data_IF_843246962503
#
_entry.id   IF_843246962503
#
_cell.length_a   1.000
_cell.length_b   1.000
_cell.length_c   1.000
_cell.angle_alpha   90.00
_cell.angle_beta   90.00
_cell.angle_gamma   90.00
#
_symmetry.space_group_name_H-M   'P 1'
#
loop_
_entity.id
_entity.type
_entity.pdbx_description
1 polymer ?
#
# COMPACT_ATOMS: atom_id res chain seq x y z
N UNK A 1 -32.46 36.81 55.27
CA UNK A 1 -32.05 35.65 54.91
C UNK A 1 -31.80 35.41 53.05
N UNK A 2 -30.00 35.78 52.99
CA UNK A 2 -29.41 36.11 51.63
C UNK A 2 -29.04 34.82 51.21
N UNK A 3 -29.58 33.96 50.33
CA UNK A 3 -29.31 32.83 49.55
C UNK A 3 -28.37 32.96 48.86
N UNK A 4 -27.41 32.12 48.69
CA UNK A 4 -26.03 32.03 48.35
C UNK A 4 -26.52 31.18 47.33
N UNK A 5 -26.10 31.56 46.03
CA UNK A 5 -26.22 30.55 44.88
C UNK A 5 -24.78 29.82 44.58
N UNK A 6 -24.45 28.95 45.14
CA UNK A 6 -23.80 27.67 44.43
C UNK A 6 -23.64 27.65 42.86
N UNK A 7 -22.90 28.40 42.27
CA UNK A 7 -22.69 27.57 41.10
C UNK A 7 -21.78 26.46 40.96
N UNK A 8 -22.43 25.83 40.14
CA UNK A 8 -21.59 24.33 40.17
C UNK A 8 -20.93 23.83 38.91
N UNK A 9 -19.56 24.55 38.73
CA UNK A 9 -19.63 24.83 37.88
C UNK A 9 -18.58 23.22 36.66
N UNK A 10 -19.40 22.25 36.13
CA UNK A 10 -19.46 21.57 35.86
C UNK A 10 -18.56 21.41 34.54
N UNK A 11 -16.73 20.33 34.90
CA UNK A 11 -15.88 20.71 34.29
C UNK A 11 -16.01 19.05 33.52
N UNK A 12 -17.15 19.47 32.52
CA UNK A 12 -16.87 18.76 31.30
C UNK A 12 -15.78 18.01 30.72
N UNK A 13 -15.20 17.35 30.94
CA UNK A 13 -13.90 16.32 30.65
C UNK A 13 -14.71 16.04 29.38
N UNK A 14 -14.55 16.94 28.86
CA UNK A 14 -14.74 16.37 26.70
C UNK A 14 -13.79 15.09 26.54
N UNK A 15 -13.87 13.69 26.38
CA UNK A 15 -13.50 13.03 25.44
C UNK A 15 -12.63 13.06 24.77
N UNK A 16 -11.32 12.69 24.72
CA UNK A 16 -10.35 13.61 23.86
C UNK A 16 -10.16 12.20 22.72
N UNK A 17 -11.19 12.88 22.17
CA UNK A 17 -11.69 11.58 21.06
C UNK A 17 -10.46 12.46 19.74
N UNK A 18 -9.98 11.45 19.30
CA UNK A 18 -8.84 11.47 18.01
C UNK A 18 -10.09 12.03 16.69
N UNK A 19 -9.28 13.22 16.42
CA UNK A 19 -10.14 14.16 15.66
C UNK A 19 -9.92 13.09 14.11
N UNK A 20 -10.34 13.55 13.08
CA UNK A 20 -10.32 12.77 11.79
C UNK A 20 -10.34 13.89 10.81
N UNK A 21 -9.74 14.09 9.54
CA UNK A 21 -9.47 14.87 8.41
C UNK A 21 -9.75 14.05 7.24
N UNK A 22 -10.22 14.51 5.93
CA UNK A 22 -10.27 13.84 5.07
C UNK A 22 -9.54 14.56 3.63
N UNK A 23 -8.63 14.68 2.93
CA UNK A 23 -8.22 14.79 1.87
C UNK A 23 -8.56 14.12 0.46
N UNK A 24 -8.62 14.89 -0.65
CA UNK A 24 -9.24 14.68 -1.82
C UNK A 24 -8.03 15.56 -2.75
N UNK A 25 -7.53 14.22 -3.84
CA UNK A 25 -6.87 15.30 -4.69
C UNK A 25 -7.78 14.39 -6.56
N UNK A 26 -7.59 14.99 -7.20
CA UNK A 26 -7.75 14.54 -8.44
C UNK A 26 -7.18 15.13 -9.78
N UNK A 27 -6.79 14.76 -10.91
CA UNK A 27 -6.25 15.01 -12.11
C UNK A 27 -6.05 14.38 -13.24
N UNK A 28 -6.50 15.10 -14.43
CA UNK A 28 -6.17 13.50 -15.76
C UNK A 28 -4.76 12.93 -15.60
N UNK A 29 -4.47 12.06 -15.91
CA UNK A 29 -3.37 11.18 -15.98
C UNK A 29 -2.42 12.27 -16.96
N UNK A 30 -3.17 12.73 -17.86
CA UNK A 30 -2.32 13.51 -19.04
C UNK A 30 -1.12 12.63 -19.81
N UNK A 31 0.33 13.43 -19.82
CA UNK A 31 1.06 12.65 -20.16
C UNK A 31 2.29 11.63 -19.05
N UNK A 32 1.50 11.63 -17.64
CA UNK A 32 2.58 10.77 -16.39
C UNK A 32 2.62 9.00 -16.95
N UNK A 33 3.48 8.57 -16.83
CA UNK A 33 3.58 7.01 -16.99
C UNK A 33 3.71 6.35 -15.50
N UNK A 34 3.98 7.23 -14.22
CA UNK A 34 3.76 6.67 -13.21
C UNK A 34 3.22 7.67 -11.55
N UNK A 35 3.21 7.02 -11.00
CA UNK A 35 2.33 7.31 -9.85
C UNK A 35 3.26 6.75 -8.59
N UNK A 36 3.87 7.51 -7.98
CA UNK A 36 4.56 7.39 -6.55
C UNK A 36 3.68 7.46 -5.19
N UNK A 37 3.39 6.82 -3.77
CA UNK A 37 2.31 7.09 -2.90
C UNK A 37 3.63 6.74 -1.92
N UNK A 38 3.79 7.67 -1.17
CA UNK A 38 4.81 7.88 0.12
C UNK A 38 3.59 7.73 1.39
N UNK A 39 3.45 7.26 2.29
CA UNK A 39 2.98 7.02 3.45
C UNK A 39 3.65 6.33 4.79
N UNK A 40 3.22 7.47 6.38
CA UNK A 40 3.96 6.50 7.10
C UNK A 40 3.52 5.79 8.13
N UNK A 41 1.97 5.67 8.36
CA UNK A 41 1.39 4.86 8.80
C UNK A 41 -0.20 4.96 8.55
N UNK A 42 -0.40 3.71 7.56
CA UNK A 42 -1.70 3.71 7.94
C UNK A 42 -1.93 2.52 6.11
N UNK A 43 -3.47 2.27 6.00
CA UNK A 43 -3.24 1.27 5.05
C UNK A 43 -3.36 2.28 3.58
N UNK A 44 -2.96 1.37 2.55
CA UNK A 44 -3.23 1.51 1.60
C UNK A 44 -3.87 0.82 0.53
N UNK A 45 -4.78 1.38 -0.18
CA UNK A 45 -5.49 0.54 -1.36
C UNK A 45 -5.55 0.90 -2.43
N UNK A 46 -5.02 0.64 -3.44
CA UNK A 46 -5.07 1.15 -4.82
C UNK A 46 -6.00 0.17 -5.93
N UNK A 47 -6.93 0.75 -6.83
CA UNK A 47 -7.44 -0.23 -7.57
C UNK A 47 -7.24 0.34 -8.98
N UNK A 48 -6.70 -0.15 -10.19
CA UNK A 48 -6.46 0.14 -11.47
C UNK A 48 -7.85 0.17 -12.18
N UNK A 49 -8.06 0.95 -13.09
CA UNK A 49 -9.63 1.18 -14.08
C UNK A 49 -9.10 1.35 -15.52
N UNK A 50 -9.95 1.21 -16.35
CA UNK A 50 -10.19 1.54 -17.32
C UNK A 50 -10.42 3.61 -17.64
N UNK A 51 -9.67 4.14 -17.31
CA UNK A 51 -10.30 5.51 -17.01
C UNK A 51 -8.65 6.32 -16.76
N UNK A 52 -8.95 7.56 -17.16
CA UNK A 52 -7.79 8.74 -17.36
C UNK A 52 -7.37 9.74 -16.88
N UNK A 53 -8.28 9.19 -15.19
CA UNK A 53 -7.83 10.30 -14.21
C UNK A 53 -7.21 9.58 -12.81
N UNK A 54 -6.53 10.26 -12.30
CA UNK A 54 -5.92 9.88 -10.95
C UNK A 54 -6.44 10.54 -9.86
N UNK A 55 -7.57 9.61 -9.56
CA UNK A 55 -8.06 9.79 -8.02
C UNK A 55 -7.22 9.30 -6.98
N UNK A 56 -6.67 10.45 -5.63
CA UNK A 56 -6.54 9.98 -4.64
C UNK A 56 -7.47 10.52 -3.26
N UNK A 57 -7.57 9.57 -2.50
CA UNK A 57 -8.48 10.12 -0.78
C UNK A 57 -7.28 9.73 0.24
N UNK A 58 -7.35 10.64 1.36
CA UNK A 58 -7.10 10.11 2.72
C UNK A 58 -7.53 10.52 3.65
N UNK A 59 -8.15 9.44 4.48
CA UNK A 59 -8.76 10.02 6.05
C UNK A 59 -7.81 9.86 6.82
N UNK A 60 -7.00 10.78 7.93
CA UNK A 60 -6.47 10.92 8.91
C UNK A 60 -6.77 11.02 10.22
N UNK A 61 -6.26 10.22 11.15
CA UNK A 61 -6.76 10.01 12.22
C UNK A 61 -5.53 10.49 13.58
N UNK A 62 -5.96 11.75 14.10
CA UNK A 62 -5.01 11.91 14.60
C UNK A 62 -5.80 13.14 15.71
N UNK A 63 -5.21 13.94 16.59
CA UNK A 63 -5.36 14.81 17.62
C UNK A 63 -5.34 16.10 16.32
N UNK A 64 -6.65 16.86 16.90
CA UNK A 64 -6.80 18.38 16.13
C UNK A 64 -6.30 19.68 15.38
N UNK A 65 -5.29 19.35 16.77
CA UNK A 65 -3.66 20.27 16.33
C UNK A 65 -2.73 19.66 14.76
N UNK A 66 -3.08 18.58 15.06
CA UNK A 66 -1.67 17.90 13.53
C UNK A 66 -2.76 17.65 12.77
N UNK A 67 -4.57 17.90 12.60
CA UNK A 67 -5.09 17.85 11.48
C UNK A 67 -5.34 19.05 10.82
N UNK A 68 -4.92 20.26 11.48
CA UNK A 68 -4.96 21.47 11.32
C UNK A 68 -4.09 22.25 9.71
N UNK A 69 -3.30 21.77 10.11
CA UNK A 69 -2.01 22.58 9.28
C UNK A 69 -1.85 21.21 7.51
N UNK A 70 -2.63 19.99 7.45
CA UNK A 70 -2.31 18.85 6.88
C UNK A 70 -2.83 19.03 5.99
N UNK A 71 -2.30 18.31 4.70
CA UNK A 71 -2.22 18.52 3.22
C UNK A 71 -1.57 17.32 2.32
N UNK A 72 -2.71 16.77 1.23
CA UNK A 72 -2.78 15.86 0.54
C UNK A 72 -1.22 16.84 -0.61
N UNK A 73 -0.05 16.96 -0.23
CA UNK A 73 1.04 17.03 -1.51
C UNK A 73 0.76 16.08 -3.15
N UNK A 74 0.83 16.87 -4.25
CA UNK A 74 1.09 16.58 -5.97
C UNK A 74 1.66 17.03 -6.00
N UNK A 75 3.16 16.79 -6.22
CA UNK A 75 4.38 16.92 -6.84
C UNK A 75 4.76 15.92 -8.25
N UNK A 76 4.70 16.60 -9.26
CA UNK A 76 4.95 16.04 -10.31
C UNK A 76 6.27 16.52 -10.95
N UNK A 77 7.70 15.09 -10.99
CA UNK A 77 8.72 15.27 -11.50
C UNK A 77 9.26 14.34 -13.02
N UNK A 78 8.98 15.04 -13.82
CA UNK A 78 9.12 14.38 -15.31
C UNK A 78 7.56 13.97 -15.37
N UNK A 79 7.49 12.83 -15.54
CA UNK A 79 6.52 11.99 -15.90
C UNK A 79 5.98 11.11 -14.52
N UNK A 80 6.08 11.38 -13.61
CA UNK A 80 6.18 11.16 -12.15
C UNK A 80 5.03 12.04 -11.24
N UNK A 81 4.10 11.41 -11.12
CA UNK A 81 3.42 12.10 -9.75
C UNK A 81 3.85 10.92 -8.77
N UNK A 82 3.81 11.83 -7.69
CA UNK A 82 4.18 11.74 -6.10
C UNK A 82 3.20 12.55 -5.04
N UNK A 83 2.31 11.59 -4.50
CA UNK A 83 1.96 11.86 -3.66
C UNK A 83 1.83 11.43 -2.37
N UNK A 84 2.03 12.38 -1.01
CA UNK A 84 2.36 11.95 -0.17
C UNK A 84 1.51 12.93 1.00
N UNK A 85 1.41 12.88 2.58
CA UNK A 85 0.92 14.17 3.18
C UNK A 85 1.85 14.63 3.90
N UNK A 86 1.87 16.13 3.55
CA UNK A 86 2.84 17.51 4.17
C UNK A 86 1.86 18.36 5.41
N UNK A 87 2.92 18.38 6.31
CA UNK A 87 4.42 18.29 6.33
C UNK A 87 4.75 17.14 7.30
N UNK A 88 5.57 16.34 6.39
CA UNK A 88 6.39 14.77 6.47
C UNK A 88 6.21 14.38 8.38
N UNK A 89 6.49 15.80 8.71
CA UNK A 89 6.38 15.48 10.87
C UNK A 89 5.36 14.68 10.98
N UNK A 90 4.18 14.69 10.17
CA UNK A 90 3.17 13.90 11.12
C UNK A 90 2.42 12.74 9.85
N UNK A 91 3.42 12.55 8.56
CA UNK A 91 3.64 10.89 8.51
C UNK A 91 4.29 10.25 9.50
N UNK A 92 3.86 9.10 10.16
CA UNK A 92 4.76 8.44 10.15
C UNK A 92 4.72 7.35 12.08
N UNK A 93 4.46 7.95 13.00
CA UNK A 93 4.91 7.97 14.31
C UNK A 93 3.06 8.55 15.11
N UNK A 94 1.91 8.88 14.56
CA UNK A 94 1.00 9.51 15.67
C UNK A 94 -0.25 9.83 14.93
N UNK A 95 -0.14 9.70 13.56
CA UNK A 95 -1.74 8.89 13.01
C UNK A 95 -1.73 8.46 12.21
N UNK A 96 -2.75 7.70 12.20
CA UNK A 96 -3.11 6.80 11.39
C UNK A 96 -3.88 7.41 9.69
N UNK A 97 -3.27 7.01 8.58
CA UNK A 97 -3.78 7.50 7.10
C UNK A 97 -3.86 6.25 6.56
N UNK A 98 -5.10 6.69 5.92
CA UNK A 98 -6.08 5.32 5.61
C UNK A 98 -6.76 6.20 3.85
N UNK A 99 -4.98 5.25 3.14
CA UNK A 99 -5.46 6.04 1.55
C UNK A 99 -6.43 5.20 0.16
N UNK A 100 -7.24 5.55 -0.23
CA UNK A 100 -7.85 4.82 -1.05
C UNK A 100 -7.63 5.47 -2.50
N UNK A 101 -6.92 5.12 -3.87
CA UNK A 101 -6.54 5.02 -4.88
C UNK A 101 -7.21 4.78 -5.94
N UNK A 102 -7.46 5.30 -7.11
CA UNK A 102 -8.13 4.51 -8.40
C UNK A 102 -7.61 4.95 -9.49
N UNK A 103 -6.74 4.64 -10.08
CA UNK A 103 -5.56 5.18 -11.35
C UNK A 103 -5.69 4.04 -12.51
N UNK A 104 -5.48 4.94 -13.43
CA UNK A 104 -5.35 4.27 -14.74
C UNK A 104 -4.56 2.90 -14.79
N UNK A 105 -4.88 1.87 -15.32
CA UNK A 105 -3.89 0.76 -15.18
C UNK A 105 -2.58 0.65 -15.70
N UNK A 106 -2.69 0.98 -17.00
CA UNK A 106 -1.46 1.14 -17.35
C UNK A 106 -0.28 2.14 -16.46
N UNK A 107 -0.52 2.87 -16.13
CA UNK A 107 0.45 3.52 -14.97
C UNK A 107 1.04 2.56 -14.09
N UNK A 108 2.42 2.73 -13.93
CA UNK A 108 3.62 2.50 -13.39
C UNK A 108 3.36 3.10 -11.97
N UNK A 109 3.17 2.08 -10.56
CA UNK A 109 3.03 2.29 -9.28
C UNK A 109 4.10 1.85 -8.18
N UNK A 110 4.76 2.98 -7.96
CA UNK A 110 5.54 2.52 -6.71
C UNK A 110 4.70 2.84 -5.36
N UNK A 111 4.99 2.59 -4.72
CA UNK A 111 4.42 2.40 -2.66
C UNK A 111 5.25 2.40 -1.91
N UNK A 112 5.88 3.30 -1.33
CA UNK A 112 6.38 3.53 -0.21
C UNK A 112 5.45 3.29 1.31
N UNK A 113 5.81 2.10 2.04
CA UNK A 113 4.76 2.44 3.31
C UNK A 113 5.89 1.96 4.76
N UNK A 114 5.71 2.69 5.30
CA UNK A 114 6.35 2.39 6.79
C UNK A 114 5.64 1.69 7.73
N UNK A 115 4.17 1.85 7.99
CA UNK A 115 3.62 0.47 8.71
C UNK A 115 2.34 0.79 8.37
N UNK A 116 1.35 -0.31 8.40
CA UNK A 116 0.01 -0.45 7.86
C UNK A 116 0.01 -1.50 6.92
N UNK A 117 -1.07 -2.11 5.82
CA UNK A 117 -1.43 -3.04 4.78
C UNK A 117 -1.40 -2.48 3.49
N UNK A 118 -0.58 -3.13 2.43
CA UNK A 118 -0.81 -2.43 0.78
C UNK A 118 -1.64 -3.24 0.12
N UNK A 119 -2.59 -2.93 -0.17
CA UNK A 119 -3.70 -3.64 -1.00
C UNK A 119 -3.67 -3.07 -2.47
N UNK A 120 -3.44 -3.93 -3.87
CA UNK A 120 -3.17 -3.29 -4.97
C UNK A 120 -4.30 -4.62 -5.75
N UNK A 121 -5.14 -3.81 -6.71
CA UNK A 121 -5.46 -5.00 -7.87
C UNK A 121 -5.83 -3.96 -9.12
N UNK A 122 -5.12 -5.02 -9.96
CA UNK A 122 -5.74 -4.71 -11.61
C UNK A 122 -4.95 -3.68 -12.12
N UNK A 123 -3.74 -3.43 -11.90
CA UNK A 123 -2.46 -3.00 -12.40
C UNK A 123 -1.95 -3.82 -13.36
N UNK A 124 -1.80 -2.85 -14.82
CA UNK A 124 -1.15 -3.52 -15.65
C UNK A 124 0.55 -2.97 -16.08
N UNK A 125 1.02 -1.55 -15.12
CA UNK A 125 1.90 -1.43 -15.24
C UNK A 125 2.90 -1.97 -14.40
N UNK A 126 3.94 -1.24 -14.41
CA UNK A 126 5.22 -2.27 -13.24
C UNK A 126 4.68 -1.40 -12.31
N UNK A 127 4.92 -2.86 -11.16
CA UNK A 127 3.92 -2.30 -9.41
C UNK A 127 6.15 -2.90 -8.92
N UNK A 128 6.35 -1.32 -8.18
CA UNK A 128 7.30 -1.66 -6.98
C UNK A 128 6.18 -1.08 -5.22
N UNK A 129 6.48 -2.31 -4.57
CA UNK A 129 6.19 -1.77 -3.10
C UNK A 129 7.36 -1.89 -2.27
N UNK A 130 7.47 -0.85 -1.62
CA UNK A 130 8.45 -1.20 -0.20
C UNK A 130 7.74 -1.28 1.11
N UNK A 131 7.62 -2.01 2.23
CA UNK A 131 6.68 -1.52 3.62
C UNK A 131 8.05 -2.08 4.40
N UNK A 132 7.49 -1.27 5.30
CA UNK A 132 7.94 -1.79 6.51
C UNK A 132 7.80 -2.67 7.88
N UNK A 133 6.19 -2.50 8.30
CA UNK A 133 5.68 -3.62 8.92
C UNK A 133 4.35 -3.94 8.36
N UNK A 134 3.73 -4.62 7.64
CA UNK A 134 2.69 -4.86 7.40
C UNK A 134 2.23 -5.78 6.79
N UNK A 135 0.95 -6.47 6.32
CA UNK A 135 0.92 -7.24 4.76
C UNK A 135 0.94 -6.28 3.88
N UNK A 136 1.41 -7.31 2.40
CA UNK A 136 0.99 -6.73 0.99
C UNK A 136 -0.13 -7.81 0.58
N UNK A 137 -0.67 -7.84 -0.21
CA UNK A 137 -2.17 -7.95 -0.97
C UNK A 137 -2.01 -7.48 -2.54
N UNK A 138 -1.38 -8.20 -3.38
CA UNK A 138 -1.59 -7.76 -4.63
C UNK A 138 -2.66 -8.59 -5.66
N UNK A 139 -3.65 -8.08 -6.49
CA UNK A 139 -4.49 -8.88 -7.22
C UNK A 139 -4.41 -8.49 -8.25
N UNK A 140 -4.65 -9.74 -9.75
CA UNK A 140 -5.29 -9.65 -10.59
C UNK A 140 -3.69 -8.92 -11.62
N UNK A 141 -2.62 -9.37 -11.07
CA UNK A 141 -1.20 -9.51 -11.93
C UNK A 141 -0.83 -9.74 -12.68
N UNK A 142 -0.81 -8.93 -13.81
CA UNK A 142 -0.36 -9.39 -15.19
C UNK A 142 1.21 -8.74 -15.50
N UNK A 143 1.40 -7.86 -14.74
CA UNK A 143 2.98 -7.37 -15.69
C UNK A 143 4.09 -7.50 -14.17
N UNK A 144 5.40 -6.96 -14.52
CA UNK A 144 6.25 -7.05 -13.49
C UNK A 144 6.32 -6.06 -12.04
N UNK A 145 6.36 -7.05 -11.25
CA UNK A 145 6.72 -6.73 -9.82
C UNK A 145 7.80 -6.96 -8.95
N UNK A 146 8.16 -5.36 -8.41
CA UNK A 146 8.84 -5.76 -7.17
C UNK A 146 8.29 -5.49 -5.82
N UNK A 147 8.33 -6.44 -4.74
CA UNK A 147 7.83 -6.62 -3.19
C UNK A 147 8.52 -6.67 -2.52
N UNK A 148 8.78 -5.67 -1.59
CA UNK A 148 10.13 -5.73 -0.59
C UNK A 148 8.94 -5.51 0.85
N UNK A 149 8.96 -6.24 1.67
CA UNK A 149 8.84 -5.75 2.88
C UNK A 149 9.62 -6.54 4.56
N UNK A 150 9.76 -5.48 5.37
CA UNK A 150 10.36 -5.85 6.74
C UNK A 150 10.04 -6.78 7.46
N UNK A 151 8.85 -6.32 7.77
CA UNK A 151 8.00 -7.78 8.67
C UNK A 151 6.62 -8.08 7.85
N UNK A 152 6.18 -8.86 7.72
CA UNK A 152 4.88 -9.17 7.31
C UNK A 152 4.61 -10.31 6.25
N UNK A 153 2.99 -10.02 5.68
CA UNK A 153 3.06 -11.38 4.69
C UNK A 153 3.02 -10.46 3.64
N UNK A 154 3.53 -11.81 2.44
CA UNK A 154 2.85 -10.98 0.77
C UNK A 154 2.10 -12.04 0.66
N UNK A 155 1.04 -11.52 -0.07
CA UNK A 155 0.70 -12.44 -0.76
C UNK A 155 0.08 -12.02 -2.03
N UNK A 156 -0.12 -12.55 -2.89
CA UNK A 156 0.36 -11.81 -4.77
C UNK A 156 -0.53 -13.03 -5.39
N UNK A 157 -1.73 -12.85 -5.94
CA UNK A 157 -2.09 -13.22 -7.39
C UNK A 157 -2.56 -12.91 -8.25
N UNK A 158 -2.03 -13.26 -9.57
CA UNK A 158 -1.60 -13.03 -11.25
C UNK A 158 -2.16 -14.08 -11.98
N UNK A 159 -1.68 -14.13 -13.34
CA UNK A 159 -2.03 -14.31 -14.76
C UNK A 159 -0.91 -15.76 -14.67
N UNK A 160 -0.42 -16.61 -14.77
CA UNK A 160 0.36 -17.98 -15.08
C UNK A 160 0.90 -16.93 -16.85
N UNK A 161 -0.06 -16.89 -17.64
CA UNK A 161 0.43 -16.68 -18.97
C UNK A 161 1.24 -15.63 -18.93
N UNK A 162 1.13 -14.50 -17.71
CA UNK A 162 1.89 -13.43 -17.84
C UNK A 162 3.30 -13.12 -17.21
N UNK A 163 3.52 -14.49 -16.10
CA UNK A 163 4.74 -14.41 -15.10
C UNK A 163 5.48 -15.38 -16.27
N UNK A 164 6.90 -14.76 -16.67
CA UNK A 164 7.96 -15.50 -17.50
C UNK A 164 9.09 -16.38 -16.33
N UNK A 165 9.21 -15.10 -14.90
CA UNK A 165 10.47 -15.62 -13.79
C UNK A 165 9.50 -15.23 -12.93
N UNK A 166 9.81 -15.83 -11.94
CA UNK A 166 9.97 -16.07 -10.35
C UNK A 166 10.47 -15.99 -9.28
N UNK A 167 10.96 -14.93 -8.48
CA UNK A 167 11.75 -15.31 -7.38
C UNK A 167 11.61 -14.97 -6.30
N UNK A 168 11.13 -15.21 -5.19
CA UNK A 168 10.88 -15.47 -3.94
C UNK A 168 11.64 -15.40 -2.54
N UNK A 169 11.60 -14.40 -2.12
CA UNK A 169 12.73 -14.35 -0.78
C UNK A 169 12.43 -14.69 0.95
N UNK A 170 12.05 -15.10 1.45
CA UNK A 170 12.21 -15.07 3.20
C UNK A 170 13.18 -15.05 4.07
N UNK A 171 13.66 -14.33 4.73
CA UNK A 171 14.45 -14.69 5.76
C UNK A 171 13.92 -15.26 6.74
N UNK A 172 12.68 -15.00 7.61
CA UNK A 172 12.60 -16.09 8.18
C UNK A 172 10.96 -16.31 7.72
N UNK A 173 10.08 -17.32 7.68
CA UNK A 173 9.32 -17.65 7.35
C UNK A 173 9.23 -18.57 6.33
N UNK A 174 7.80 -19.12 5.52
CA UNK A 174 7.44 -19.99 4.44
C UNK A 174 7.46 -19.64 2.98
N UNK A 175 7.98 -19.86 2.19
CA UNK A 175 7.33 -19.50 0.95
C UNK A 175 6.62 -20.74 0.31
N UNK A 176 5.36 -20.33 -0.37
CA UNK A 176 4.51 -21.34 -1.50
C UNK A 176 4.28 -19.96 -2.88
N UNK A 177 4.11 -21.38 -3.78
CA UNK A 177 3.93 -20.69 -4.83
C UNK A 177 2.65 -21.87 -5.57
N UNK A 178 1.66 -21.32 -5.77
CA UNK A 178 0.65 -22.36 -6.81
C UNK A 178 0.75 -21.67 -8.37
N UNK A 179 0.96 -22.89 -8.99
CA UNK A 179 0.82 -22.76 -10.10
C UNK A 179 0.05 -23.18 -10.85
N UNK A 180 -0.10 -23.30 -12.41
CA UNK A 180 -0.72 -24.42 -13.10
C UNK A 180 -0.02 -25.83 -13.05
N UNK A 181 0.89 -25.57 -12.82
CA UNK A 181 1.96 -27.17 -13.33
C UNK A 181 1.76 -27.41 -11.99
N UNK A 182 1.79 -26.93 -10.62
CA UNK A 182 1.54 -27.39 -9.51
C UNK A 182 1.83 -26.85 -8.23
N UNK A 183 2.26 -26.79 -6.90
CA UNK A 183 2.55 -26.32 -5.97
C UNK A 183 3.73 -26.91 -5.77
N UNK A 184 4.63 -25.78 -5.16
CA UNK A 184 6.34 -25.31 -5.09
C UNK A 184 5.73 -24.83 -3.86
N UNK A 185 6.99 -25.21 -2.91
CA UNK A 185 6.61 -24.57 -1.55
C UNK A 185 8.69 -24.71 -0.64
N UNK A 186 8.80 -23.84 -0.31
CA UNK A 186 10.12 -24.03 0.45
C UNK A 186 9.71 -23.39 1.93
N UNK A 187 10.70 -23.47 3.11
CA UNK A 187 10.91 -23.35 4.26
C UNK A 187 11.67 -22.86 4.70
N UNK A 188 12.55 -21.99 5.60
CA UNK A 188 13.80 -21.09 5.72
C UNK A 188 13.89 -20.42 7.06
N UNK A 189 14.24 -20.98 7.98
CA UNK A 189 14.72 -20.05 9.13
C UNK A 189 15.82 -18.40 8.80
N UNK A 190 16.85 -18.61 7.94
CA UNK A 190 17.81 -18.00 7.66
C UNK A 190 17.91 -17.49 6.55
N UNK A 191 17.17 -18.35 5.50
CA UNK A 191 17.08 -17.65 4.46
C UNK A 191 16.30 -18.72 3.60
N UNK A 192 14.76 -18.48 2.63
CA UNK A 192 14.55 -19.37 1.50
C UNK A 192 14.10 -18.85 0.31
N UNK A 193 14.91 -19.17 -0.83
CA UNK A 193 14.69 -18.85 -2.17
C UNK A 193 13.94 -19.91 -3.17
N UNK A 194 12.50 -19.42 -3.58
CA UNK A 194 12.22 -20.22 -4.57
C UNK A 194 12.47 -19.58 -6.22
N UNK A 195 13.02 -20.17 -7.07
CA UNK A 195 13.08 -19.68 -8.39
C UNK A 195 12.09 -20.59 -9.29
N UNK A 196 11.23 -19.66 -10.37
CA UNK A 196 10.78 -20.07 -11.62
C UNK A 196 10.44 -20.01 -12.66
N UNK A 197 10.05 -20.36 -13.34
CA UNK A 197 9.66 -19.68 -14.91
C UNK A 197 8.44 -20.06 -15.34
N UNK A 198 7.75 -18.64 -15.74
CA UNK A 198 6.49 -19.39 -16.51
C UNK A 198 6.53 -19.23 -18.00
N UNK A 199 5.53 -18.98 -18.36
CA UNK A 199 5.55 -18.49 -20.39
C UNK A 199 5.55 -17.01 -20.29
N UNK A 200 5.23 -16.51 -19.63
CA UNK A 200 5.41 -14.82 -20.05
C UNK A 200 6.31 -14.40 -20.00
N UNK A 201 6.33 -12.92 -19.85
CA UNK A 201 7.55 -11.86 -20.13
C UNK A 201 7.86 -11.25 -18.70
N UNK A 202 6.51 -11.16 -17.85
CA UNK A 202 6.58 -10.43 -16.58
C UNK A 202 7.59 -11.31 -15.23
N UNK A 203 8.33 -10.07 -14.59
CA UNK A 203 9.45 -10.73 -13.63
C UNK A 203 8.68 -10.32 -12.55
N UNK A 204 8.43 -11.11 -11.36
CA UNK A 204 7.92 -11.30 -10.36
C UNK A 204 9.40 -11.09 -9.47
N UNK A 205 9.74 -10.04 -8.38
CA UNK A 205 10.86 -10.78 -7.36
C UNK A 205 9.85 -10.29 -6.06
N UNK A 206 10.09 -11.12 -5.51
CA UNK A 206 9.17 -10.68 -3.76
C UNK A 206 10.70 -11.18 -2.84
N UNK A 207 10.57 -10.15 -1.78
CA UNK A 207 10.93 -10.19 -0.33
C UNK A 207 10.64 -10.12 0.37
N UNK A 208 10.87 -10.77 1.74
CA UNK A 208 9.90 -10.43 3.22
C UNK A 208 11.24 -10.63 4.17
N UNK A 209 11.50 -9.94 4.89
CA UNK A 209 12.61 -10.24 6.07
C UNK A 209 12.11 -11.24 7.16
N UNK A 210 10.83 -10.97 7.39
CA UNK A 210 10.45 -12.03 8.22
C UNK A 210 8.78 -11.74 7.93
N UNK A 211 8.34 -13.12 7.43
CA UNK A 211 7.16 -13.32 6.80
C UNK A 211 6.95 -14.29 6.17
N UNK A 212 5.90 -14.89 5.44
CA UNK A 212 5.38 -15.88 4.92
C UNK A 212 4.70 -14.99 3.68
N UNK A 213 5.61 -15.84 2.28
CA UNK A 213 5.15 -15.54 0.90
C UNK A 213 4.35 -16.45 0.75
N UNK A 214 3.14 -15.90 -0.09
CA UNK A 214 2.35 -16.85 -0.92
C UNK A 214 1.79 -16.14 -2.60
N UNK A 215 2.44 -17.07 -3.49
CA UNK A 215 2.19 -16.79 -4.93
C UNK A 215 1.23 -17.70 -5.71
N UNK A 216 0.12 -16.95 -6.42
CA UNK A 216 -0.88 -18.11 -6.78
C UNK A 216 -1.27 -17.67 -8.08
N UNK A 217 -1.00 -18.36 -9.01
CA UNK A 217 -0.78 -17.95 -10.51
C UNK A 217 -1.74 -19.36 -10.82
N UNK A 218 -2.72 -18.72 -11.73
CA UNK A 218 -3.91 -19.14 -12.36
C UNK A 218 -3.67 -18.76 -14.07
N UNK A 219 -4.18 -20.32 -14.85
CA UNK A 219 -4.42 -19.92 -16.28
C UNK A 219 -5.63 -18.48 -16.33
N UNK A 220 -5.03 -18.09 -17.42
CA UNK A 220 -6.37 -17.28 -18.12
C UNK A 220 -7.45 -18.34 -18.30
N UNK A 221 -8.57 -17.79 -17.70
CA UNK A 221 -10.04 -18.53 -18.44
C UNK A 221 -10.11 -18.05 -20.20
#
# INVERSE_FOLDING_TARGET
MRRFLVSLIMISAAPLHAAERTLHFSQPVGDLEAVTVEVGAGDVTVTGCDCNEITAQVTVTGKRWQLEDLDLEAQTTGKTLKLSLSPRKYSGKKAGEDWTLKLPRQLNLSVEAGVGDVRIRGMNGELEVQLGVGDVVITELVSNLVAETGVGDVEVRGSWTAVGRMRLNTGVGSVTAHTPQGKLSGHGIVSESLEDKGHGKASISIATGVGDITLILKEDL
#
